data_IF_473844052908
#
_entry.id   IF_473844052908
#
_cell.length_a   1.000
_cell.length_b   1.000
_cell.length_c   1.000
_cell.angle_alpha   90.00
_cell.angle_beta   90.00
_cell.angle_gamma   90.00
#
_symmetry.space_group_name_H-M   'P 1'
#
loop_
_entity.id
_entity.type
_entity.pdbx_description
1 polymer ?
#
# COMPACT_ATOMS: atom_id res chain seq x y z
N UNK A 1 -45.54 -57.67 13.98
CA UNK A 1 -45.79 -57.88 11.99
C UNK A 1 -44.70 -56.54 11.86
N UNK A 2 -43.59 -57.18 11.47
CA UNK A 2 -42.60 -56.60 10.10
C UNK A 2 -42.91 -55.40 9.47
N UNK A 3 -42.75 -54.46 9.05
CA UNK A 3 -41.90 -53.93 7.46
C UNK A 3 -40.66 -52.70 8.06
N UNK A 4 -39.79 -52.70 7.96
CA UNK A 4 -38.55 -52.53 6.62
C UNK A 4 -39.19 -50.98 6.15
N UNK A 5 -38.42 -50.27 5.73
CA UNK A 5 -36.56 -50.27 4.83
C UNK A 5 -36.17 -48.82 4.76
N UNK A 6 -34.73 -48.96 4.92
CA UNK A 6 -33.80 -48.15 4.19
C UNK A 6 -33.23 -46.42 4.95
N UNK A 7 -32.31 -46.19 4.41
CA UNK A 7 -31.81 -44.97 5.07
C UNK A 7 -30.41 -45.09 5.12
N UNK A 8 -29.45 -45.28 4.73
CA UNK A 8 -27.80 -44.92 4.31
C UNK A 8 -27.28 -43.86 3.97
N UNK A 9 -26.50 -43.30 4.66
CA UNK A 9 -25.66 -42.16 4.22
C UNK A 9 -26.21 -40.62 4.88
N UNK A 10 -25.73 -40.36 5.45
CA UNK A 10 -24.21 -39.51 4.60
C UNK A 10 -22.92 -38.95 5.94
N UNK A 11 -21.56 -39.31 5.89
CA UNK A 11 -21.01 -39.11 6.67
C UNK A 11 -20.58 -37.16 6.65
N UNK A 12 -21.03 -36.44 7.65
CA UNK A 12 -20.79 -34.67 7.32
C UNK A 12 -19.10 -35.01 8.15
N UNK A 13 -18.08 -35.00 7.79
CA UNK A 13 -17.44 -33.72 6.82
C UNK A 13 -17.20 -32.92 7.81
N UNK A 14 -16.30 -32.97 8.30
CA UNK A 14 -15.31 -32.14 9.23
C UNK A 14 -14.56 -31.29 8.21
N UNK A 15 -14.59 -30.21 8.07
CA UNK A 15 -14.06 -29.24 7.19
C UNK A 15 -14.24 -27.66 6.97
N UNK A 16 -14.07 -27.41 8.56
CA UNK A 16 -13.76 -25.80 8.61
C UNK A 16 -12.91 -25.64 7.77
N UNK A 17 -12.59 -24.85 6.60
CA UNK A 17 -11.63 -23.98 6.17
C UNK A 17 -11.73 -22.71 7.50
N UNK A 18 -10.55 -21.88 7.97
CA UNK A 18 -10.25 -20.97 7.74
C UNK A 18 -8.76 -20.82 7.41
N UNK A 19 -8.10 -19.82 7.45
CA UNK A 19 -8.15 -18.21 6.90
C UNK A 19 -8.18 -18.02 5.72
N UNK A 20 -8.17 -16.67 5.40
CA UNK A 20 -7.37 -15.77 4.21
C UNK A 20 -7.46 -15.76 2.90
N UNK A 21 -8.66 -14.84 2.51
CA UNK A 21 -9.11 -14.14 1.72
C UNK A 21 -8.33 -12.69 1.61
N UNK A 22 -7.13 -12.92 1.42
CA UNK A 22 -6.45 -11.80 0.89
C UNK A 22 -6.63 -11.07 -0.50
N UNK A 23 -8.24 -11.16 -0.49
CA UNK A 23 -7.89 -10.72 -1.58
C UNK A 23 -7.08 -8.98 -1.77
N UNK A 24 -6.19 -8.75 -2.46
CA UNK A 24 -5.05 -7.53 -2.19
C UNK A 24 -6.88 -6.98 -3.20
N UNK A 25 -7.93 -5.94 -2.17
CA UNK A 25 -8.53 -4.96 -2.31
C UNK A 25 -7.90 -3.53 -3.30
N UNK A 26 -8.07 -3.64 -4.77
CA UNK A 26 -7.51 -2.99 -5.39
C UNK A 26 -8.35 -1.93 -5.11
N UNK A 27 -7.94 -1.06 -4.13
CA UNK A 27 -8.51 0.34 -3.53
C UNK A 27 -8.28 1.28 -4.41
N UNK A 28 -9.87 1.88 -5.01
CA UNK A 28 -10.45 2.88 -5.90
C UNK A 28 -9.17 4.30 -4.88
N UNK A 29 -8.92 5.04 -5.67
CA UNK A 29 -8.62 6.16 -5.16
C UNK A 29 -9.32 7.46 -5.96
N UNK A 30 -9.88 8.32 -5.41
CA UNK A 30 -10.56 9.26 -6.00
C UNK A 30 -9.25 10.00 -7.08
N UNK A 31 -9.88 10.99 -7.94
CA UNK A 31 -8.71 11.63 -9.16
C UNK A 31 -7.89 12.29 -7.88
N UNK A 32 -8.25 13.35 -7.19
CA UNK A 32 -7.43 14.03 -6.11
C UNK A 32 -6.30 13.34 -5.10
N UNK A 33 -6.91 12.24 -4.41
CA UNK A 33 -5.78 11.44 -3.99
C UNK A 33 -5.31 10.55 -4.77
N UNK A 34 -5.29 10.10 -5.98
CA UNK A 34 -4.57 9.91 -6.98
C UNK A 34 -3.47 10.60 -7.60
N UNK A 35 -3.80 11.94 -7.50
CA UNK A 35 -2.98 13.27 -7.96
C UNK A 35 -1.58 13.34 -6.63
N UNK A 36 -2.04 13.74 -5.79
CA UNK A 36 -1.24 13.48 -4.62
C UNK A 36 -0.22 12.20 -4.38
N UNK A 37 -0.66 11.52 -4.19
CA UNK A 37 0.09 10.51 -3.98
C UNK A 37 0.95 9.98 -5.16
N UNK A 38 0.90 10.36 -6.57
CA UNK A 38 1.73 9.87 -7.50
C UNK A 38 2.65 11.58 -7.61
N UNK A 39 2.55 12.80 -7.17
CA UNK A 39 3.13 14.18 -6.88
C UNK A 39 4.21 13.56 -6.21
N UNK A 40 3.74 12.92 -4.80
CA UNK A 40 4.75 12.41 -3.77
C UNK A 40 5.58 11.38 -4.22
N UNK A 41 4.86 10.49 -5.25
CA UNK A 41 5.96 9.27 -5.42
C UNK A 41 6.80 10.23 -6.34
N UNK A 42 6.72 11.48 -7.61
CA UNK A 42 7.55 11.74 -8.61
C UNK A 42 8.87 12.75 -7.62
N UNK A 43 8.20 13.27 -6.42
CA UNK A 43 9.27 14.46 -5.74
C UNK A 43 10.47 13.51 -5.17
N UNK A 44 9.59 12.28 -4.32
CA UNK A 44 10.53 11.62 -3.76
C UNK A 44 12.09 10.76 -5.14
N UNK A 45 11.04 10.58 -6.19
CA UNK A 45 12.12 9.61 -7.22
C UNK A 45 13.01 10.89 -7.50
N UNK A 46 12.77 12.27 -7.66
CA UNK A 46 13.54 13.22 -8.11
C UNK A 46 14.56 13.69 -7.08
N UNK A 47 14.38 13.44 -5.82
CA UNK A 47 15.37 13.45 -4.93
C UNK A 47 16.61 12.50 -5.05
N UNK A 48 15.93 11.15 -5.37
CA UNK A 48 17.00 10.23 -5.40
C UNK A 48 17.98 10.67 -7.06
N UNK A 49 16.49 10.50 -8.30
CA UNK A 49 17.66 10.45 -9.29
C UNK A 49 18.44 11.64 -9.09
N UNK A 50 18.40 12.90 -8.49
CA UNK A 50 19.16 14.28 -8.29
C UNK A 50 19.67 14.30 -6.75
N UNK A 51 20.36 13.00 -5.93
CA UNK A 51 21.46 13.03 -5.19
C UNK A 51 22.37 13.56 -4.87
N UNK A 52 23.17 13.51 -5.86
CA UNK A 52 24.71 14.01 -6.20
C UNK A 52 24.30 15.64 -6.52
N UNK A 53 23.27 15.64 -7.80
CA UNK A 53 23.39 17.39 -7.84
C UNK A 53 22.74 18.07 -6.89
N UNK A 54 21.83 17.49 -5.78
CA UNK A 54 21.44 18.19 -4.75
C UNK A 54 22.33 18.21 -3.57
N UNK A 55 23.77 17.80 -3.38
CA UNK A 55 24.59 18.13 -2.59
C UNK A 55 25.49 19.25 -2.84
N UNK A 56 25.18 19.35 -4.42
CA UNK A 56 26.07 20.73 -4.30
C UNK A 56 25.09 21.93 -4.37
N UNK A 57 24.06 21.68 -4.21
CA UNK A 57 22.46 22.91 -4.48
C UNK A 57 22.02 22.50 -3.14
N UNK A 58 22.60 23.11 -1.56
CA UNK A 58 21.96 22.44 -0.46
C UNK A 58 20.56 22.75 0.00
N UNK A 59 20.24 24.65 -1.03
CA UNK A 59 18.59 24.91 -0.50
C UNK A 59 17.87 24.30 -1.49
N UNK A 60 18.40 23.72 -3.06
CA UNK A 60 17.54 23.20 -3.92
C UNK A 60 16.92 21.55 -3.10
N UNK A 61 18.11 21.17 -2.48
CA UNK A 61 17.38 19.89 -1.28
C UNK A 61 16.33 19.89 -0.44
N UNK A 62 16.20 21.48 0.62
CA UNK A 62 15.89 21.71 1.59
C UNK A 62 14.13 22.43 0.91
N UNK A 63 14.37 22.28 -0.22
CA UNK A 63 12.96 23.08 -0.79
C UNK A 63 12.02 21.85 -1.42
N UNK A 64 12.94 20.83 -2.34
CA UNK A 64 12.06 19.36 -1.91
C UNK A 64 11.72 18.80 -1.30
N UNK A 65 12.76 18.83 -0.09
CA UNK A 65 12.45 17.96 1.30
C UNK A 65 11.03 18.87 1.56
N UNK A 66 10.56 19.88 2.09
CA UNK A 66 9.54 20.76 2.00
C UNK A 66 8.44 20.59 1.42
N UNK A 67 8.52 20.05 -0.49
CA UNK A 67 7.43 20.06 -1.28
C UNK A 67 7.36 18.60 -0.60
N UNK A 68 8.28 17.67 -0.68
CA UNK A 68 7.78 16.09 -0.36
C UNK A 68 6.81 16.11 1.00
N UNK A 69 7.13 17.10 2.44
CA UNK A 69 6.51 17.07 3.62
C UNK A 69 4.69 17.84 3.63
N UNK A 70 5.06 18.96 2.33
CA UNK A 70 3.41 19.42 2.61
C UNK A 70 3.01 17.92 1.64
N UNK A 71 3.28 17.85 0.63
CA UNK A 71 2.25 16.46 -0.29
C UNK A 71 2.10 15.48 0.81
N UNK A 72 2.83 15.25 1.36
CA UNK A 72 2.55 14.13 2.47
C UNK A 72 1.54 14.66 3.08
N UNK A 73 1.27 15.57 3.81
CA UNK A 73 0.51 15.84 4.71
C UNK A 73 -0.90 16.09 4.14
N UNK A 74 -1.16 16.95 2.51
CA UNK A 74 -2.21 16.65 1.47
C UNK A 74 -2.76 15.58 1.67
N UNK A 75 -1.86 14.53 1.19
CA UNK A 75 -2.04 12.79 1.36
C UNK A 75 -2.46 12.20 2.47
N UNK A 76 -2.41 13.03 4.12
CA UNK A 76 -2.69 12.83 4.83
C UNK A 76 -4.47 13.09 5.25
N UNK A 77 -4.51 14.28 5.05
CA UNK A 77 -5.42 14.85 5.31
C UNK A 77 -6.86 14.81 4.22
N UNK A 78 -5.88 13.25 2.62
CA UNK A 78 -6.93 12.89 2.10
C UNK A 78 -7.28 11.95 2.57
N UNK A 79 -7.16 11.08 3.89
CA UNK A 79 -7.48 9.70 4.07
C UNK A 79 -5.91 8.76 3.32
N UNK A 80 -5.76 9.15 2.55
CA UNK A 80 -4.27 8.18 1.88
C UNK A 80 -3.43 8.30 2.53
N UNK A 81 -2.81 8.85 4.17
CA UNK A 81 -1.29 8.69 4.46
C UNK A 81 -0.55 7.60 4.66
N UNK A 82 -1.67 6.26 5.12
CA UNK A 82 -1.08 5.05 4.76
C UNK A 82 -0.01 4.70 3.64
N UNK A 83 -0.74 4.85 2.49
CA UNK A 83 -0.28 4.89 1.33
C UNK A 83 0.98 6.01 0.81
N UNK A 84 0.94 6.80 1.57
CA UNK A 84 1.98 7.88 1.40
C UNK A 84 3.15 7.54 2.42
N UNK A 85 2.63 6.93 3.72
CA UNK A 85 3.98 6.52 4.26
C UNK A 85 5.11 5.13 3.52
N UNK A 86 4.24 4.09 2.83
CA UNK A 86 5.03 3.34 1.94
C UNK A 86 5.36 4.15 0.59
N UNK A 87 5.32 5.12 0.04
CA UNK A 87 5.64 5.68 -0.69
C UNK A 87 7.19 6.07 -0.08
N UNK A 88 6.69 6.99 1.18
CA UNK A 88 8.18 7.25 1.49
C UNK A 88 9.10 6.22 2.52
N UNK A 89 8.49 4.89 2.56
CA UNK A 89 9.12 4.14 2.96
C UNK A 89 9.43 2.90 2.28
N UNK A 90 9.31 2.81 1.40
CA UNK A 90 10.60 2.47 -0.07
C UNK A 90 12.08 2.45 -0.13
N UNK A 91 12.21 3.50 0.88
CA UNK A 91 13.73 3.62 1.24
C UNK A 91 14.49 2.56 2.48
N UNK A 92 13.47 1.86 3.25
CA UNK A 92 14.19 1.30 3.91
C UNK A 92 14.54 -0.08 3.82
N UNK A 93 13.93 -0.46 2.15
CA UNK A 93 14.22 -1.87 1.98
C UNK A 93 16.15 -2.08 1.93
N UNK A 94 16.37 -3.37 2.88
CA UNK A 94 18.06 -3.82 2.16
C UNK A 94 17.75 -4.25 1.23
N UNK A 95 18.51 -3.61 0.30
CA UNK A 95 19.17 -4.40 -1.10
C UNK A 95 19.49 -5.68 -0.04
N UNK A 96 18.90 -7.27 -1.13
CA UNK A 96 19.44 -8.42 -1.10
C UNK A 96 20.96 -8.35 -1.47
N UNK A 97 21.93 -8.44 -0.40
CA UNK A 97 23.22 -8.66 -0.74
C UNK A 97 23.72 -9.83 -1.20
#
# INVERSE_FOLDING_TARGET
MQEQFTGMGHRSGVGSPPPFVSQSEVRAYTPLQAYFLYRLLRLVRLRQESAEALKQEPWLRRALDKAIYSTFLDCAELGVGAEARLVLGQRNAPSPS
#
